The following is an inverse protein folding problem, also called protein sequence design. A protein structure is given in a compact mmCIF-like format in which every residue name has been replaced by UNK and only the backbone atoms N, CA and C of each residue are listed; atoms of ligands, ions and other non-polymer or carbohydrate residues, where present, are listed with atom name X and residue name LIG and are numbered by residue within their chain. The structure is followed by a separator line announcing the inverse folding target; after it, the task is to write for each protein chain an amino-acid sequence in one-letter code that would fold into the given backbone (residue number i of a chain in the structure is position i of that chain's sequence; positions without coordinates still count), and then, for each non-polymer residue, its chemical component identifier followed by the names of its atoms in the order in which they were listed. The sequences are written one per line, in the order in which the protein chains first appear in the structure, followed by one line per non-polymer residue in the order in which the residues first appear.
data_IF_718538165776
#
_entry.id   IF_718538165776
#
_cell.length_a   1.000
_cell.length_b   1.000
_cell.length_c   1.000
_cell.angle_alpha   90.00
_cell.angle_beta   90.00
_cell.angle_gamma   90.00
#
_symmetry.space_group_name_H-M   'P 1'
#
loop_
_entity.id
_entity.type
_entity.pdbx_description
1 polymer ?
#
# COMPACT_ATOMS: atom_id res chain seq x y z
N UNK A 1 -0.88 35.40 -15.65
CA UNK A 1 -0.15 35.51 -16.75
C UNK A 1 0.05 34.27 -17.50
N UNK A 2 -0.40 34.28 -18.81
CA UNK A 2 0.08 32.66 -19.37
C UNK A 2 0.72 33.32 -20.73
N UNK A 3 2.10 32.09 -21.30
CA UNK A 3 2.89 32.29 -22.30
C UNK A 3 2.99 30.98 -23.31
N UNK A 4 3.02 31.10 -24.23
CA UNK A 4 3.47 29.83 -25.02
C UNK A 4 4.92 29.56 -25.46
N UNK A 5 5.36 28.80 -24.87
CA UNK A 5 7.27 28.79 -25.16
C UNK A 5 6.92 27.39 -26.32
N UNK A 6 8.15 26.57 -26.89
CA UNK A 6 8.53 26.05 -27.73
C UNK A 6 7.63 24.82 -27.40
N UNK A 7 7.77 24.13 -26.44
CA UNK A 7 7.55 22.97 -26.01
C UNK A 7 6.03 22.73 -24.52
N UNK A 8 5.98 23.92 -24.13
CA UNK A 8 5.27 23.97 -22.89
C UNK A 8 4.30 25.51 -22.76
N UNK A 9 2.66 25.02 -22.36
CA UNK A 9 2.20 26.92 -21.75
C UNK A 9 2.78 26.87 -20.46
N UNK A 10 3.43 28.02 -20.17
CA UNK A 10 3.57 28.52 -19.07
C UNK A 10 2.40 29.16 -18.51
N UNK A 11 2.07 28.85 -16.89
CA UNK A 11 1.36 29.36 -16.69
C UNK A 11 1.65 30.15 -15.06
N UNK A 12 1.77 31.75 -14.98
CA UNK A 12 2.03 32.32 -13.85
C UNK A 12 0.90 33.33 -12.98
N UNK A 13 1.20 32.88 -11.82
CA UNK A 13 0.81 33.99 -11.00
C UNK A 13 1.76 35.11 -10.10
N UNK A 14 0.95 36.12 -10.04
CA UNK A 14 1.96 37.21 -9.19
C UNK A 14 3.23 37.04 -9.66
N UNK A 15 3.58 36.75 -11.01
CA UNK A 15 4.96 37.19 -11.92
C UNK A 15 5.67 35.67 -12.07
N UNK A 16 5.49 34.78 -10.63
CA UNK A 16 6.26 33.33 -9.84
C UNK A 16 5.16 32.29 -11.00
N UNK A 17 6.16 31.52 -11.94
CA UNK A 17 5.86 30.54 -12.38
C UNK A 17 5.08 29.51 -11.82
N UNK A 18 4.13 28.91 -11.53
CA UNK A 18 2.93 28.01 -11.15
C UNK A 18 2.97 26.51 -11.58
N UNK A 19 2.77 26.76 -13.35
CA UNK A 19 2.60 25.25 -13.91
C UNK A 19 3.09 25.63 -15.49
N UNK A 20 4.69 24.87 -15.69
CA UNK A 20 4.63 24.23 -16.84
C UNK A 20 4.23 23.20 -17.64
N UNK A 21 2.96 23.38 -18.35
CA UNK A 21 2.26 22.63 -18.96
C UNK A 21 2.76 21.72 -20.37
N UNK A 22 2.99 20.68 -20.40
CA UNK A 22 3.80 20.81 -21.94
C UNK A 22 2.62 20.18 -23.14
N UNK A 23 2.65 20.45 -24.15
CA UNK A 23 1.63 20.68 -25.22
C UNK A 23 0.96 19.57 -24.86
N UNK A 24 1.90 18.06 -25.21
CA UNK A 24 1.54 16.73 -25.60
C UNK A 24 0.91 16.33 -23.85
N UNK A 25 1.04 16.88 -23.03
CA UNK A 25 0.17 16.49 -21.64
C UNK A 25 -1.23 17.00 -21.48
N UNK A 26 -0.84 18.40 -22.00
CA UNK A 26 -1.98 19.24 -22.24
C UNK A 26 -3.30 18.69 -23.44
N UNK A 27 -2.88 18.29 -24.33
CA UNK A 27 -3.92 17.75 -25.02
C UNK A 27 -4.45 16.17 -24.72
N UNK A 28 -3.82 15.07 -24.04
CA UNK A 28 -3.68 14.25 -23.59
C UNK A 28 -4.63 13.97 -22.32
N UNK A 29 -4.51 15.43 -21.71
CA UNK A 29 -5.38 15.46 -20.40
C UNK A 29 -6.68 16.43 -20.55
N UNK A 30 -6.93 16.93 -21.69
CA UNK A 30 -8.29 17.52 -21.72
C UNK A 30 -9.73 16.75 -21.37
N UNK A 31 -10.07 17.60 -20.77
CA UNK A 31 -11.56 17.27 -20.00
C UNK A 31 -12.80 17.21 -20.74
N UNK A 32 -12.67 17.80 -22.12
CA UNK A 32 -14.12 17.49 -22.55
C UNK A 32 -14.36 16.51 -23.50
N UNK A 33 -15.94 16.55 -23.62
CA UNK A 33 -16.50 15.40 -24.27
C UNK A 33 -15.81 14.70 -25.56
N UNK A 34 -15.32 14.73 -26.36
CA UNK A 34 -14.42 14.68 -27.45
C UNK A 34 -13.39 13.86 -27.06
N UNK A 35 -12.62 14.35 -25.80
CA UNK A 35 -11.27 13.40 -25.20
C UNK A 35 -11.95 12.44 -24.03
N UNK A 36 -13.16 12.22 -23.30
CA UNK A 36 -13.41 11.61 -22.28
C UNK A 36 -14.93 11.14 -22.33
N UNK A 37 -15.05 10.26 -22.12
CA UNK A 37 -16.69 9.89 -21.90
C UNK A 37 -17.48 10.34 -20.61
N UNK A 38 -18.45 10.81 -21.11
CA UNK A 38 -18.94 11.43 -19.94
C UNK A 38 -19.45 10.79 -18.93
N UNK A 39 -19.87 9.61 -19.14
CA UNK A 39 -20.72 8.80 -17.64
C UNK A 39 -19.19 8.33 -17.50
N UNK A 40 -18.22 7.95 -17.79
CA UNK A 40 -17.67 7.25 -16.89
C UNK A 40 -16.46 7.76 -16.52
N UNK A 41 -15.92 9.03 -16.77
CA UNK A 41 -14.83 9.75 -17.11
C UNK A 41 -13.59 9.23 -17.65
N UNK A 42 -13.49 8.25 -18.05
CA UNK A 42 -12.42 7.46 -18.90
C UNK A 42 -12.01 8.42 -20.35
N UNK A 43 -10.42 8.08 -20.78
CA UNK A 43 -10.29 8.59 -21.70
C UNK A 43 -10.44 7.94 -22.89
N UNK A 44 -11.24 8.70 -23.67
CA UNK A 44 -11.44 7.88 -25.22
C UNK A 44 -10.21 8.72 -26.79
N UNK A 45 -9.70 9.52 -25.58
CA UNK A 45 -8.58 10.25 -27.07
C UNK A 45 -7.37 9.23 -26.68
N UNK A 46 -6.86 9.35 -28.22
CA UNK A 46 -5.58 8.46 -28.00
C UNK A 46 -4.33 9.43 -28.68
N UNK A 47 -3.21 9.58 -27.60
CA UNK A 47 -2.17 10.30 -27.80
C UNK A 47 -1.63 10.39 -29.27
N UNK A 48 -1.40 9.16 -29.56
CA UNK A 48 -0.39 8.94 -30.65
C UNK A 48 -1.65 9.43 -32.35
N UNK A 49 -2.39 10.35 -32.20
CA UNK A 49 -3.54 10.84 -32.87
C UNK A 49 -3.30 11.62 -33.58
N UNK A 50 -2.06 12.93 -32.78
CA UNK A 50 -1.14 13.84 -32.96
C UNK A 50 0.08 13.69 -32.78
N UNK A 51 0.25 14.73 -33.78
CA UNK A 51 1.63 14.82 -34.08
C UNK A 51 2.71 15.29 -33.33
N UNK A 52 3.73 14.43 -33.04
CA UNK A 52 4.43 14.56 -31.23
C UNK A 52 5.07 16.16 -31.45
N UNK A 53 5.21 16.79 -32.20
CA UNK A 53 5.89 18.48 -31.86
C UNK A 53 4.35 19.52 -31.93
N UNK A 54 2.97 18.88 -31.53
CA UNK A 54 2.06 19.59 -31.86
C UNK A 54 2.10 20.88 -30.85
N UNK A 55 1.46 21.99 -31.18
CA UNK A 55 1.68 23.31 -30.76
C UNK A 55 0.33 24.10 -30.72
N UNK A 56 0.16 24.74 -29.55
CA UNK A 56 -1.03 25.51 -29.38
C UNK A 56 -1.34 26.48 -30.68
N UNK A 57 -2.11 26.97 -31.43
CA UNK A 57 -2.52 28.31 -32.28
C UNK A 57 -2.97 29.16 -31.15
N UNK A 58 -3.52 29.07 -29.86
CA UNK A 58 -4.00 29.70 -28.35
C UNK A 58 -4.13 29.30 -27.62
N UNK A 59 -4.08 30.11 -26.42
CA UNK A 59 -4.25 30.11 -25.18
C UNK A 59 -4.66 31.18 -24.49
N UNK A 60 -6.17 30.78 -23.91
CA UNK A 60 -6.85 31.69 -22.96
C UNK A 60 -6.53 30.97 -21.77
N UNK A 61 -7.34 31.77 -20.83
CA UNK A 61 -7.71 31.53 -19.39
C UNK A 61 -9.00 32.61 -19.29
N UNK A 62 -10.23 31.67 -18.65
CA UNK A 62 -11.30 32.23 -18.01
C UNK A 62 -11.95 31.06 -16.74
N UNK A 63 -11.65 31.98 -16.20
CA UNK A 63 -12.53 31.42 -14.16
C UNK A 63 -11.56 30.32 -14.16
N UNK A 64 -10.00 30.33 -14.24
CA UNK A 64 -9.14 29.59 -14.02
C UNK A 64 -9.25 28.17 -14.45
N UNK A 65 -9.82 28.48 -15.61
CA UNK A 65 -10.12 27.05 -16.72
C UNK A 65 -8.95 27.43 -17.72
N UNK A 66 -7.94 27.12 -17.98
CA UNK A 66 -7.04 27.16 -19.44
C UNK A 66 -7.54 26.54 -20.58
N UNK A 67 -8.19 27.50 -21.62
CA UNK A 67 -8.70 27.07 -22.53
C UNK A 67 -7.60 26.62 -23.92
N UNK A 68 -7.18 26.17 -24.28
CA UNK A 68 -6.34 25.80 -25.65
C UNK A 68 -6.69 25.36 -26.71
N UNK A 69 -6.54 26.24 -27.90
CA UNK A 69 -6.93 25.95 -29.36
C UNK A 69 -5.89 25.30 -30.05
N UNK A 70 -5.81 24.28 -30.95
CA UNK A 70 -4.84 23.31 -31.29
C UNK A 70 -5.08 23.56 -33.01
N UNK A 71 -4.14 23.04 -33.96
CA UNK A 71 -4.26 23.47 -35.37
C UNK A 71 -5.14 22.68 -36.20
N UNK A 72 -5.49 21.29 -35.22
CA UNK A 72 -6.77 20.05 -35.94
C UNK A 72 -7.69 20.57 -35.54
N UNK A 73 -7.79 21.89 -35.03
CA UNK A 73 -9.61 22.79 -34.48
C UNK A 73 -10.23 21.83 -33.08
N UNK A 74 -9.44 21.40 -32.39
CA UNK A 74 -9.59 20.54 -31.31
C UNK A 74 -9.35 21.85 -29.95
N UNK A 75 -9.90 21.82 -29.09
CA UNK A 75 -9.74 22.77 -27.69
C UNK A 75 -10.23 22.14 -26.72
N UNK A 76 -9.05 22.38 -25.66
CA UNK A 76 -8.71 21.14 -24.86
C UNK A 76 -8.69 21.98 -23.49
N UNK A 77 -9.94 22.00 -22.53
CA UNK A 77 -9.85 22.51 -21.47
C UNK A 77 -9.63 21.56 -20.37
N UNK A 78 -8.72 22.65 -19.11
CA UNK A 78 -7.67 22.30 -18.41
C UNK A 78 -7.94 23.13 -17.30
N UNK A 79 -8.57 22.45 -16.07
CA UNK A 79 -9.39 23.47 -14.95
C UNK A 79 -8.31 23.21 -14.00
N UNK A 80 -7.28 24.38 -13.68
CA UNK A 80 -6.14 24.55 -12.85
C UNK A 80 -6.35 24.44 -11.52
N UNK A 81 -7.39 24.35 -10.59
CA UNK A 81 -7.86 24.38 -9.61
C UNK A 81 -7.71 22.62 -9.07
N UNK A 82 -7.67 21.65 -10.53
CA UNK A 82 -7.58 20.18 -10.50
C UNK A 82 -6.23 19.84 -10.28
N UNK A 83 -5.29 20.42 -11.03
CA UNK A 83 -3.79 20.34 -10.66
C UNK A 83 -3.02 19.97 -9.41
N UNK A 84 -3.65 21.50 -8.37
CA UNK A 84 -3.39 21.36 -6.98
C UNK A 84 -3.92 20.66 -6.11
N UNK A 85 -5.03 20.17 -6.08
CA UNK A 85 -5.54 18.54 -5.83
C UNK A 85 -4.08 17.67 -5.31
N UNK A 86 -3.66 18.06 -4.45
CA UNK A 86 -2.64 17.05 -3.86
C UNK A 86 -2.87 15.79 -3.60
N UNK A 87 -3.30 14.58 -3.75
CA UNK A 87 -4.06 13.73 -3.52
C UNK A 87 -3.85 12.59 -2.01
N UNK A 88 -2.39 13.77 -1.77
CA UNK A 88 -1.93 13.60 -0.61
C UNK A 88 -2.91 14.34 0.80
N UNK A 89 -3.70 15.52 0.69
CA UNK A 89 -4.54 16.00 1.20
C UNK A 89 -5.98 14.82 1.18
N UNK A 90 -6.37 14.43 0.39
CA UNK A 90 -7.40 13.40 0.36
C UNK A 90 -7.51 12.43 0.95
N UNK A 91 -6.07 11.68 1.99
CA UNK A 91 -6.30 10.94 3.23
C UNK A 91 -5.64 11.25 4.03
N UNK A 92 -5.81 10.64 5.18
CA UNK A 92 -5.51 11.17 6.92
C UNK A 92 -4.12 10.70 6.41
N UNK A 93 -2.72 11.33 6.75
CA UNK A 93 -1.77 11.14 6.98
C UNK A 93 -1.35 9.77 8.19
N UNK A 94 0.08 9.32 7.41
CA UNK A 94 0.11 7.86 8.62
C UNK A 94 0.80 8.56 9.88
N UNK A 95 0.76 7.82 10.48
CA UNK A 95 1.02 8.00 12.28
C UNK A 95 1.74 7.36 12.26
N UNK A 96 3.26 7.20 12.81
CA UNK A 96 4.29 6.67 13.50
C UNK A 96 3.79 5.84 15.17
N UNK A 97 4.12 4.59 15.20
CA UNK A 97 3.58 4.02 16.56
C UNK A 97 4.91 3.01 17.02
N UNK A 98 4.57 2.64 17.88
CA UNK A 98 5.95 1.94 18.71
C UNK A 98 5.21 0.59 19.97
N UNK A 99 6.38 0.03 20.52
CA UNK A 99 5.64 -1.01 22.18
C UNK A 99 4.53 -0.17 22.54
N UNK A 100 4.26 1.24 22.64
CA UNK A 100 3.08 1.21 23.60
C UNK A 100 1.81 1.80 22.86
N UNK A 101 2.14 1.43 21.70
CA UNK A 101 0.72 1.15 20.40
C UNK A 101 -0.32 0.16 21.07
N UNK A 102 -1.72 0.68 21.20
CA UNK A 102 -2.47 -0.26 21.37
C UNK A 102 -3.94 0.25 20.05
N UNK A 103 -4.24 -0.85 18.99
CA UNK A 103 -5.11 -0.72 18.38
C UNK A 103 -6.64 -0.08 18.70
N UNK A 104 -7.24 0.91 17.61
CA UNK A 104 -8.91 1.30 18.19
C UNK A 104 -9.32 -0.03 17.84
N UNK A 105 -10.91 0.12 18.56
CA UNK A 105 -11.37 -0.93 18.74
C UNK A 105 -12.59 -0.56 17.65
N UNK A 106 -13.50 -1.06 16.86
CA UNK A 106 -14.99 -0.73 16.20
C UNK A 106 -15.50 -2.01 16.53
N UNK A 107 -16.84 -1.93 16.69
CA UNK A 107 -18.13 -2.85 16.58
C UNK A 107 -18.07 -4.00 15.16
N UNK A 108 -18.39 -4.83 14.93
CA UNK A 108 -18.55 -5.61 13.79
C UNK A 108 -19.46 -4.99 13.40
N UNK A 109 -20.65 -5.28 13.87
CA UNK A 109 -22.27 -4.59 13.28
C UNK A 109 -22.40 -3.23 12.82
N UNK A 110 -21.10 -2.37 13.15
CA UNK A 110 -21.71 -1.14 12.97
C UNK A 110 -20.80 -1.20 12.08
N UNK A 111 -19.92 -1.51 12.01
CA UNK A 111 -18.61 -1.60 11.24
C UNK A 111 -19.40 -1.79 9.56
N UNK A 112 -20.52 -2.95 9.68
CA UNK A 112 -21.26 -3.37 8.54
C UNK A 112 -22.06 -2.45 7.90
N UNK A 113 -22.70 -2.16 9.09
CA UNK A 113 -24.31 -1.20 8.69
C UNK A 113 -23.64 0.28 8.67
N UNK A 114 -22.90 0.71 9.29
CA UNK A 114 -22.70 2.05 9.82
C UNK A 114 -21.63 2.69 8.63
N UNK A 115 -21.60 3.82 7.91
CA UNK A 115 -20.75 4.61 7.00
C UNK A 115 -20.25 5.23 7.99
N UNK A 116 -20.38 5.85 8.91
CA UNK A 116 -19.39 7.09 10.08
C UNK A 116 -18.45 5.74 10.49
N UNK A 117 -19.24 4.81 10.80
CA UNK A 117 -18.04 3.71 12.05
C UNK A 117 -17.21 3.25 11.07
N UNK A 118 -17.61 3.07 9.64
CA UNK A 118 -16.67 2.30 8.38
C UNK A 118 -15.47 3.42 8.07
N UNK A 119 -16.21 4.68 7.90
CA UNK A 119 -14.56 5.90 7.50
C UNK A 119 -14.04 5.99 9.18
N UNK A 120 -14.59 5.50 9.88
CA UNK A 120 -13.56 6.31 11.07
C UNK A 120 -12.40 4.76 11.08
N UNK A 121 -13.01 3.36 10.76
CA UNK A 121 -12.66 2.02 10.89
C UNK A 121 -11.07 2.52 9.80
N UNK A 122 -11.80 2.60 8.58
CA UNK A 122 -10.86 3.11 7.53
C UNK A 122 -9.62 4.19 7.92
N UNK A 123 -10.16 5.44 8.44
CA UNK A 123 -8.93 6.22 8.89
C UNK A 123 -8.30 5.43 9.82
N UNK A 124 -8.24 4.90 11.25
CA UNK A 124 -7.31 3.78 11.98
C UNK A 124 -6.51 3.38 10.75
N UNK A 125 -6.82 2.67 9.76
CA UNK A 125 -5.99 1.87 8.91
C UNK A 125 -5.41 2.47 8.18
N UNK A 126 -5.63 3.75 7.20
CA UNK A 126 -4.69 4.60 6.95
C UNK A 126 -3.74 5.62 7.61
N UNK A 127 -4.03 5.81 9.31
CA UNK A 127 -3.52 6.33 10.13
C UNK A 127 -2.23 5.03 10.59
N UNK A 128 -2.61 4.08 11.32
CA UNK A 128 -1.88 3.13 12.23
C UNK A 128 -1.55 2.02 11.33
N UNK A 129 -2.33 1.69 10.25
CA UNK A 129 -2.30 0.30 9.65
C UNK A 129 -2.89 -0.46 10.14
N UNK A 130 -3.80 -0.47 11.49
CA UNK A 130 -3.94 -1.98 12.14
C UNK A 130 -5.40 -0.73 12.66
N UNK A 131 -6.46 -2.16 12.87
CA UNK A 131 -7.60 -1.70 13.87
C UNK A 131 -8.08 -2.72 14.22
N UNK A 132 -9.16 -3.08 15.27
CA UNK A 132 -9.92 -4.38 15.75
C UNK A 132 -11.44 -4.25 15.59
N UNK A 133 -11.59 -5.11 14.94
CA UNK A 133 -13.40 -5.19 14.76
C UNK A 133 -13.78 -6.12 16.15
N UNK A 134 -14.49 -5.70 17.45
CA UNK A 134 -15.06 -6.45 17.91
C UNK A 134 -16.66 -7.06 18.10
N UNK A 135 -17.13 -7.89 19.11
CA UNK A 135 -17.92 -8.44 18.84
C UNK A 135 -18.37 -9.27 16.97
N UNK A 136 -17.43 -9.83 16.63
CA UNK A 136 -17.87 -10.65 15.56
C UNK A 136 -18.03 -11.56 16.30
N UNK A 137 -18.59 -12.23 14.93
CA UNK A 137 -19.58 -14.12 15.25
C UNK A 137 -18.09 -14.41 15.09
N UNK A 138 -18.62 -15.81 16.04
CA UNK A 138 -17.88 -16.70 16.51
C UNK A 138 -17.88 -18.29 15.22
N UNK A 139 -18.03 -17.58 14.34
CA UNK A 139 -18.28 -18.84 12.97
C UNK A 139 -17.27 -18.41 11.74
N UNK A 140 -16.29 -19.78 11.45
CA UNK A 140 -15.35 -19.46 11.16
C UNK A 140 -15.65 -18.90 9.32
N UNK A 141 -16.41 -18.70 8.84
CA UNK A 141 -16.92 -17.60 7.30
C UNK A 141 -17.26 -16.72 7.79
N UNK A 142 -17.12 -16.15 8.95
CA UNK A 142 -17.78 -14.72 9.35
C UNK A 142 -17.18 -13.85 8.49
N UNK A 143 -16.02 -14.14 8.55
CA UNK A 143 -15.16 -12.81 7.40
C UNK A 143 -15.68 -12.92 5.86
N UNK A 144 -16.60 -13.60 5.66
CA UNK A 144 -16.88 -13.09 3.69
C UNK A 144 -17.82 -11.89 4.26
N UNK A 145 -18.38 -11.44 5.50
CA UNK A 145 -19.39 -10.44 5.71
C UNK A 145 -18.30 -9.18 5.39
N UNK A 146 -16.92 -9.05 5.67
CA UNK A 146 -16.53 -8.09 5.22
C UNK A 146 -16.81 -7.60 4.18
N UNK A 147 -16.30 -8.48 3.12
CA UNK A 147 -16.46 -8.27 1.14
C UNK A 147 -17.35 -7.01 0.98
N UNK A 148 -18.51 -6.94 1.38
CA UNK A 148 -19.19 -5.66 0.85
C UNK A 148 -18.58 -4.31 1.78
N UNK A 149 -17.81 -3.91 2.77
CA UNK A 149 -17.34 -2.91 2.84
C UNK A 149 -15.72 -2.88 2.43
N UNK A 150 -15.13 -4.06 2.67
CA UNK A 150 -13.94 -4.01 2.79
C UNK A 150 -13.46 -4.63 1.39
N UNK A 151 -13.79 -4.64 0.20
CA UNK A 151 -13.93 -5.45 -1.53
C UNK A 151 -13.62 -7.06 -1.32
N UNK A 152 -13.54 -8.12 -2.25
CA UNK A 152 -13.75 -9.12 -2.48
C UNK A 152 -12.34 -9.46 -1.69
N UNK A 153 -12.59 -11.22 -0.83
CA UNK A 153 -11.82 -11.13 -0.27
C UNK A 153 -10.60 -12.32 -1.65
N UNK A 154 -9.42 -11.77 -1.46
CA UNK A 154 -8.65 -12.71 -2.25
C UNK A 154 -8.38 -14.19 -2.10
N UNK A 155 -8.82 -15.03 -2.77
CA UNK A 155 -8.42 -16.55 -2.84
C UNK A 155 -6.55 -16.95 -2.86
N UNK A 156 -6.04 -17.43 -1.66
CA UNK A 156 -4.43 -17.64 -1.67
C UNK A 156 -4.33 -19.08 -2.27
N UNK A 157 -3.35 -19.53 -2.06
CA UNK A 157 -2.95 -21.06 -2.17
C UNK A 157 -3.48 -22.18 -1.28
N UNK A 158 -3.98 -21.19 0.39
CA UNK A 158 -4.38 -21.67 1.47
C UNK A 158 -5.85 -21.56 1.39
N UNK A 159 -6.61 -21.30 0.35
CA UNK A 159 -8.20 -21.15 0.49
C UNK A 159 -8.55 -19.51 0.70
N UNK A 160 -10.17 -19.72 0.70
CA UNK A 160 -10.48 -18.19 0.67
C UNK A 160 -10.22 -17.51 1.91
N UNK A 161 -10.85 -18.81 3.28
CA UNK A 161 -10.62 -18.54 4.03
C UNK A 161 -9.88 -20.11 5.30
N UNK A 162 -9.12 -19.47 5.36
CA UNK A 162 -7.43 -20.17 5.97
C UNK A 162 -8.04 -20.06 7.56
N UNK A 163 -8.39 -21.35 7.85
CA UNK A 163 -8.20 -22.09 9.93
C UNK A 163 -6.76 -22.23 10.12
N UNK A 164 -6.53 -21.31 11.07
CA UNK A 164 -5.12 -21.62 11.70
C UNK A 164 -5.63 -21.88 13.25
N UNK A 165 -4.64 -23.23 12.66
CA UNK A 165 -5.16 -24.46 14.03
C UNK A 165 -3.84 -25.10 13.74
N UNK A 166 -3.52 -25.46 15.36
CA UNK A 166 -2.51 -26.98 15.50
C UNK A 166 -3.23 -27.91 14.83
N UNK A 167 -2.38 -28.86 13.60
CA UNK A 167 -3.09 -29.72 13.47
C UNK A 167 -1.97 -31.02 13.10
N UNK A 168 -2.05 -32.09 12.84
CA UNK A 168 -1.48 -33.13 12.61
C UNK A 168 -0.60 -33.15 11.36
N UNK A 169 -1.46 -32.23 10.49
CA UNK A 169 -0.66 -32.35 9.07
C UNK A 169 -0.22 -30.73 8.69
N UNK A 170 1.13 -30.80 9.15
CA UNK A 170 1.77 -29.42 8.99
C UNK A 170 2.62 -29.04 7.86
N UNK A 171 1.96 -28.62 7.10
CA UNK A 171 2.81 -27.29 5.85
C UNK A 171 3.00 -26.11 5.87
N UNK A 172 3.06 -25.51 6.82
CA UNK A 172 2.84 -24.58 7.17
C UNK A 172 3.38 -24.65 9.01
N UNK A 173 4.04 -23.47 9.20
CA UNK A 173 4.86 -22.97 10.52
C UNK A 173 3.90 -22.83 11.28
N UNK A 174 2.11 -22.04 10.91
CA UNK A 174 1.95 -21.73 11.70
C UNK A 174 0.84 -22.81 12.22
N UNK A 175 0.53 -23.75 11.58
CA UNK A 175 -0.03 -25.23 11.91
C UNK A 175 1.13 -25.72 13.71
N UNK A 176 2.05 -25.55 14.20
CA UNK A 176 3.50 -25.94 14.92
C UNK A 176 2.80 -24.88 15.89
N UNK A 177 3.29 -25.58 17.55
CA UNK A 177 3.22 -24.95 18.51
C UNK A 177 4.55 -23.77 18.63
N UNK A 178 5.15 -23.76 17.96
CA UNK A 178 6.85 -22.88 17.55
C UNK A 178 6.17 -21.31 17.39
N UNK A 179 6.63 -20.29 18.10
CA UNK A 179 6.39 -19.25 18.11
C UNK A 179 6.88 -18.68 16.36
N UNK A 180 6.37 -17.65 15.89
CA UNK A 180 6.49 -17.04 14.54
C UNK A 180 6.77 -15.51 14.96
N UNK A 181 7.73 -15.12 14.52
CA UNK A 181 8.81 -14.30 14.61
C UNK A 181 7.86 -12.79 13.50
N UNK A 182 7.85 -11.70 14.10
CA UNK A 182 6.84 -10.60 13.53
C UNK A 182 7.61 -10.69 11.67
N UNK A 183 6.45 -11.11 10.57
CA UNK A 183 6.40 -11.21 9.78
C UNK A 183 5.09 -10.48 8.77
N UNK A 184 5.43 -10.34 7.38
CA UNK A 184 3.77 -9.93 6.71
C UNK A 184 3.79 -11.75 5.53
N UNK A 185 2.69 -12.12 5.73
CA UNK A 185 1.88 -12.87 5.27
C UNK A 185 2.53 -12.71 3.66
N UNK A 186 2.45 -14.08 2.80
CA UNK A 186 2.52 -14.07 1.27
C UNK A 186 3.89 -13.69 0.52
N UNK A 187 4.75 -13.31 1.38
CA UNK A 187 6.15 -12.50 0.61
C UNK A 187 6.41 -13.17 -0.91
N UNK A 188 5.98 -14.13 -1.25
CA UNK A 188 6.13 -14.83 -2.08
C UNK A 188 5.12 -14.67 -3.10
N UNK A 189 4.02 -13.62 -2.93
CA UNK A 189 3.29 -13.59 -3.87
C UNK A 189 4.50 -11.90 -4.55
N UNK A 190 3.79 -11.82 -5.86
CA UNK A 190 4.34 -10.63 -6.53
C UNK A 190 3.73 -8.93 -6.18
N UNK A 191 2.34 -9.50 -5.89
CA UNK A 191 1.62 -8.40 -5.52
C UNK A 191 0.91 -9.20 -4.18
N UNK A 192 1.33 -8.38 -3.10
CA UNK A 192 0.86 -9.10 -1.78
C UNK A 192 -0.40 -8.65 -1.65
N UNK A 193 -1.10 -9.16 -0.79
CA UNK A 193 -2.53 -8.47 -0.37
C UNK A 193 -2.28 -7.26 0.79
N UNK A 194 -3.15 -6.60 0.04
CA UNK A 194 -2.77 -5.03 0.90
C UNK A 194 -3.81 -5.48 2.46
N UNK A 195 -4.51 -5.61 2.15
CA UNK A 195 -5.10 -6.14 4.24
C UNK A 195 -5.49 -7.19 4.18
N UNK A 196 -5.31 -7.60 5.67
CA UNK A 196 -5.40 -8.84 5.93
C UNK A 196 -6.28 -8.69 7.26
N UNK A 197 -7.52 -10.02 7.74
CA UNK A 197 -7.77 -10.44 8.51
C UNK A 197 -7.59 -11.27 9.36
N UNK A 198 -7.28 -11.28 10.56
CA UNK A 198 -6.65 -12.42 11.15
C UNK A 198 -8.40 -12.35 13.22
N UNK A 199 -9.06 -13.22 12.39
CA UNK A 199 -10.28 -13.71 13.14
C UNK A 199 -9.82 -14.70 14.35
N UNK A 200 -9.96 -14.32 15.83
CA UNK A 200 -9.76 -14.71 17.11
C UNK A 200 -11.29 -15.47 17.04
N UNK A 201 -11.40 -16.67 16.54
CA UNK A 201 -12.95 -17.49 17.20
C UNK A 201 -12.61 -18.25 18.47
N UNK A 202 -11.71 -18.41 19.10
CA UNK A 202 -11.06 -18.74 20.05
C UNK A 202 -9.93 -18.75 20.59
N UNK A 203 -9.94 -18.49 21.70
CA UNK A 203 -8.56 -17.82 22.67
C UNK A 203 -8.55 -18.41 24.24
N UNK A 204 -8.80 -19.20 24.31
CA UNK A 204 -8.77 -19.60 25.96
C UNK A 204 -7.40 -20.28 26.84
N UNK A 205 -6.29 -20.29 25.77
CA UNK A 205 -4.90 -20.20 26.35
C UNK A 205 -3.99 -19.47 26.94
N UNK A 206 -3.61 -19.76 27.91
CA UNK A 206 -2.68 -19.07 28.42
C UNK A 206 -1.43 -18.15 27.12
N UNK A 207 -1.04 -16.48 27.77
CA UNK A 207 -0.22 -16.25 26.78
C UNK A 207 -1.12 -15.94 25.20
N UNK A 208 -1.28 -16.25 24.18
CA UNK A 208 -2.17 -16.47 22.68
C UNK A 208 -1.76 -14.39 22.54
N UNK A 209 -0.88 -13.71 22.90
CA UNK A 209 -1.19 -12.73 22.72
C UNK A 209 -0.52 -11.93 21.30
N UNK A 210 -1.07 -11.28 20.65
CA UNK A 210 -0.85 -10.67 19.12
C UNK A 210 0.30 -9.75 19.56
N UNK A 211 1.32 -9.98 18.58
CA UNK A 211 2.36 -8.89 18.27
C UNK A 211 2.33 -8.54 17.18
N UNK A 212 2.07 -7.17 16.81
CA UNK A 212 2.51 -6.02 15.91
C UNK A 212 4.14 -5.41 15.81
N UNK A 213 4.05 -4.90 14.54
CA UNK A 213 5.71 -4.01 14.70
C UNK A 213 4.92 -2.67 12.93
N UNK A 214 4.87 -1.73 13.28
CA UNK A 214 5.04 -0.50 12.65
C UNK A 214 6.50 -0.42 11.66
N UNK A 215 6.21 -1.61 10.58
CA UNK A 215 7.49 -1.13 9.84
C UNK A 215 7.92 -0.29 9.36
N UNK A 216 6.78 0.64 8.93
CA UNK A 216 7.42 1.67 8.25
C UNK A 216 8.11 2.92 9.52
N UNK A 217 7.57 3.19 10.58
CA UNK A 217 8.66 3.57 11.49
C UNK A 217 9.86 3.26 11.66
N UNK A 218 9.65 1.52 11.25
CA UNK A 218 11.29 1.14 11.57
C UNK A 218 12.08 1.21 10.93
N UNK A 219 11.11 1.43 9.45
CA UNK A 219 12.55 1.40 8.21
C UNK A 219 12.87 2.65 7.92
N UNK A 220 11.92 4.59 8.53
CA UNK A 220 12.45 5.16 9.33
C UNK A 220 13.59 5.55 9.68
N UNK A 221 13.16 4.91 10.86
CA UNK A 221 14.25 5.13 11.57
C UNK A 221 15.74 4.03 11.77
N UNK A 222 15.13 2.92 10.61
CA UNK A 222 16.40 2.23 10.20
C UNK A 222 17.27 3.50 8.75
N UNK A 223 16.53 4.11 8.09
CA UNK A 223 17.02 5.00 7.06
C UNK A 223 18.18 6.18 7.75
N UNK A 224 17.56 6.80 8.80
CA UNK A 224 18.08 7.71 9.56
C UNK A 224 19.32 7.40 10.15
N UNK A 225 19.38 6.38 10.69
CA UNK A 225 20.61 5.55 11.81
C UNK A 225 21.70 4.96 10.17
N UNK A 226 21.13 4.22 9.13
CA UNK A 226 21.91 3.55 8.74
C UNK A 226 21.27 3.64 6.93
N UNK A 227 22.14 4.79 6.59
CA UNK A 227 20.94 5.21 5.24
C UNK A 227 21.48 3.87 3.81
N UNK A 228 22.74 3.85 4.36
CA UNK A 228 23.57 2.71 2.72
C UNK A 228 22.84 1.32 3.32
N UNK A 229 22.03 1.03 4.50
CA UNK A 229 21.34 -0.36 4.64
C UNK A 229 20.10 -0.57 3.91
N UNK A 230 19.70 0.54 4.43
CA UNK A 230 18.43 1.41 3.54
C UNK A 230 17.87 1.18 2.67
N UNK A 231 19.34 1.43 1.59
CA UNK A 231 19.60 1.40 0.47
C UNK A 231 19.80 0.49 -0.52
N UNK A 232 20.30 -0.34 0.66
CA UNK A 232 20.85 -1.67 -0.39
C UNK A 232 19.44 -2.95 -0.04
N UNK A 233 18.57 -2.49 1.06
CA UNK A 233 17.46 -3.28 1.28
C UNK A 233 16.39 -2.93 -0.19
N UNK A 234 16.34 -1.75 -0.49
CA UNK A 234 15.69 -1.26 -1.70
C UNK A 234 15.84 -1.63 -2.59
N UNK A 235 17.02 -2.08 -2.91
CA UNK A 235 18.13 -2.22 -4.36
C UNK A 235 17.80 -4.14 -4.56
N UNK A 236 18.58 -4.33 -3.64
CA UNK A 236 19.10 -6.08 -3.39
C UNK A 236 17.67 -6.96 -3.66
N UNK A 237 17.53 -7.71 -4.57
CA UNK A 237 16.04 -8.77 -4.73
C UNK A 237 16.67 -9.75 -4.25
N UNK A 238 15.32 -9.97 -3.01
CA UNK A 238 15.17 -11.49 -2.12
C UNK A 238 14.38 -12.82 -2.80
N UNK A 239 14.86 -13.41 -3.19
CA UNK A 239 13.78 -14.75 -3.08
C UNK A 239 13.32 -15.34 -2.33
N UNK A 240 11.61 -15.03 -2.10
CA UNK A 240 10.83 -16.00 -1.43
C UNK A 240 10.19 -16.70 -2.09
N UNK A 241 9.31 -18.19 -1.36
CA UNK A 241 8.70 -19.38 -1.89
C UNK A 241 8.10 -19.54 -1.00
N UNK A 242 6.38 -20.01 -1.03
CA UNK A 242 5.79 -20.81 -0.38
C UNK A 242 5.38 -21.48 -1.21
N UNK A 243 4.45 -23.03 -0.53
CA UNK A 243 4.32 -24.17 -1.70
C UNK A 243 3.37 -25.12 -0.92
N UNK A 244 2.61 -26.20 -1.27
CA UNK A 244 2.04 -26.80 -0.50
C UNK A 244 2.09 -28.31 -1.58
N UNK A 245 1.25 -29.65 -1.33
CA UNK A 245 1.56 -30.31 -2.03
C UNK A 245 1.17 -30.26 -3.71
N UNK A 246 0.36 -29.24 -4.17
CA UNK A 246 -0.23 -28.95 -5.10
C UNK A 246 0.30 -27.73 -5.60
N UNK A 247 0.65 -26.44 -5.10
CA UNK A 247 0.36 -25.34 -5.88
C UNK A 247 1.66 -24.51 -4.92
N UNK A 248 2.68 -24.09 -5.57
CA UNK A 248 3.94 -23.11 -5.47
C UNK A 248 3.43 -21.79 -5.65
N UNK A 249 4.03 -20.98 -4.80
CA UNK A 249 4.64 -19.15 -5.25
C UNK A 249 5.59 -18.84 -4.96
N UNK A 250 6.40 -17.99 -5.89
CA UNK A 250 7.56 -17.35 -5.92
C UNK A 250 7.53 -15.51 -6.25
N UNK A 251 8.39 -15.44 -5.56
CA UNK A 251 8.40 -13.36 -5.79
C UNK A 251 10.55 -13.19 -6.02
N UNK A 252 11.13 -12.67 -6.66
CA UNK A 252 12.11 -12.02 -6.12
C UNK A 252 12.14 -10.61 -6.29
N UNK A 253 12.04 -10.25 -4.96
CA UNK A 253 11.38 -8.73 -4.76
C UNK A 253 12.21 -8.26 -3.73
N UNK A 254 12.29 -6.73 -3.87
CA UNK A 254 13.30 -6.41 -2.25
C UNK A 254 12.50 -5.90 -1.10
N UNK A 255 13.09 -6.01 -0.30
CA UNK A 255 12.34 -6.09 1.11
C UNK A 255 11.66 -4.62 1.52
N UNK A 256 12.07 -3.13 0.78
CA UNK A 256 11.95 -2.23 0.62
C UNK A 256 10.99 -2.18 -1.05
N UNK A 257 9.86 -1.55 -0.56
CA UNK A 257 9.55 -0.88 -2.20
C UNK A 257 9.61 0.58 -1.93
N UNK A 258 9.53 1.82 -2.87
CA UNK A 258 9.21 3.08 -2.09
C UNK A 258 8.33 3.16 -3.70
N UNK A 259 7.83 4.83 -3.26
CA UNK A 259 7.03 5.56 -4.35
C UNK A 259 7.81 6.60 -5.54
N UNK A 260 7.22 6.81 -6.43
CA UNK A 260 7.83 7.51 -7.45
C UNK A 260 8.62 8.85 -6.87
N UNK A 261 8.12 9.26 -5.59
CA UNK A 261 8.39 10.79 -4.52
C UNK A 261 9.40 9.81 -3.86
N UNK A 262 10.06 8.29 -3.39
CA UNK A 262 10.96 8.24 -2.30
C UNK A 262 10.23 7.83 -1.20
N UNK A 263 8.98 7.73 -0.88
CA UNK A 263 8.33 7.16 0.28
C UNK A 263 8.63 5.99 0.39
N UNK A 264 8.21 5.70 1.54
CA UNK A 264 8.03 3.76 1.65
C UNK A 264 6.87 3.71 1.14
N UNK A 265 6.51 2.56 0.08
CA UNK A 265 5.38 1.90 -0.31
C UNK A 265 5.17 0.63 0.12
N UNK A 266 5.75 -0.39 0.61
CA UNK A 266 5.54 -1.48 1.16
C UNK A 266 6.92 -2.19 1.51
N UNK A 267 6.52 -2.86 2.89
CA UNK A 267 7.51 -3.74 3.61
C UNK A 267 7.40 -4.88 3.27
N UNK A 268 8.28 -5.74 2.57
CA UNK A 268 8.31 -7.59 2.56
C UNK A 268 9.07 -7.82 3.28
N UNK A 269 8.71 -8.95 4.44
CA UNK A 269 9.95 -9.04 5.26
C UNK A 269 9.01 -10.48 6.31
N UNK A 270 9.29 -12.19 5.62
CA UNK A 270 9.23 -13.01 6.21
C UNK A 270 10.57 -13.85 6.18
N UNK A 271 11.00 -14.28 7.11
CA UNK A 271 12.28 -14.90 7.50
C UNK A 271 12.00 -16.32 6.85
N UNK A 272 10.95 -16.85 7.43
CA UNK A 272 10.52 -18.14 7.02
C UNK A 272 9.76 -18.60 5.23
N UNK A 273 10.01 -17.26 5.14
CA UNK A 273 9.91 -17.74 4.01
C UNK A 273 10.84 -17.54 2.36
N UNK A 274 12.05 -16.97 2.59
CA UNK A 274 13.24 -16.21 2.12
C UNK A 274 14.38 -17.52 1.91
N UNK A 275 14.00 -17.19 0.87
CA UNK A 275 15.18 -18.89 0.39
C UNK A 275 16.57 -18.37 0.18
N UNK A 276 17.48 -19.36 -0.25
CA UNK A 276 18.82 -18.88 -0.10
C UNK A 276 19.59 -18.40 -1.52
N UNK A 277 20.02 -17.21 -1.35
CA UNK A 277 20.57 -16.53 -2.18
C UNK A 277 21.55 -16.74 -2.91
N UNK A 278 22.07 -16.72 -4.33
CA UNK A 278 22.71 -17.15 -5.21
C UNK A 278 23.73 -16.61 -4.39
N UNK A 279 25.34 -17.45 -4.27
CA UNK A 279 26.50 -16.94 -3.26
C UNK A 279 27.38 -16.08 -4.26
N UNK A 280 26.81 -15.64 -5.50
CA UNK A 280 27.66 -14.58 -6.79
C UNK A 280 27.01 -13.91 -6.55
N UNK A 281 26.06 -13.40 -6.17
CA UNK A 281 25.48 -12.69 -6.13
C UNK A 281 26.06 -11.02 -5.73
N UNK A 282 26.13 -10.12 -6.82
CA UNK A 282 26.63 -8.39 -6.19
C UNK A 282 26.05 -8.57 -4.83
N UNK A 283 27.14 -8.07 -4.29
CA UNK A 283 26.80 -6.42 -2.97
C UNK A 283 25.78 -7.88 -1.77
N UNK A 284 25.78 -9.09 -2.03
CA UNK A 284 25.45 -9.86 -0.99
C UNK A 284 26.19 -9.72 0.71
N UNK A 285 27.10 -9.38 0.33
CA UNK A 285 27.86 -8.98 1.89
C UNK A 285 27.01 -8.30 2.88
N UNK A 286 26.89 -6.89 1.83
CA UNK A 286 25.97 -5.77 1.98
C UNK A 286 24.91 -5.96 2.63
N UNK A 287 24.10 -6.78 1.95
CA UNK A 287 23.26 -6.93 2.26
C UNK A 287 22.90 -8.13 3.12
N UNK A 288 23.57 -9.03 3.77
CA UNK A 288 23.33 -9.59 4.93
C UNK A 288 23.79 -8.83 6.07
N UNK A 289 24.67 -7.69 5.87
CA UNK A 289 24.86 -7.00 7.09
C UNK A 289 23.58 -5.84 7.49
N UNK A 290 22.84 -5.58 6.32
CA UNK A 290 21.86 -4.92 6.40
C UNK A 290 20.45 -5.32 6.77
N UNK A 291 20.30 -6.79 6.45
CA UNK A 291 19.42 -8.09 6.73
C UNK A 291 19.80 -8.05 7.96
N UNK A 292 20.39 -7.75 8.80
CA UNK A 292 21.34 -8.63 10.12
C UNK A 292 20.37 -7.50 11.05
N UNK A 293 20.87 -6.56 10.15
CA UNK A 293 20.39 -4.80 11.28
C UNK A 293 18.55 -5.12 11.57
N UNK A 294 18.29 -5.12 10.10
CA UNK A 294 16.75 -5.20 10.32
C UNK A 294 16.44 -6.82 10.82
N UNK A 295 16.50 -7.44 10.96
CA UNK A 295 16.33 -8.35 11.93
C UNK A 295 16.43 -8.16 13.15
N UNK A 296 17.34 -7.44 13.28
CA UNK A 296 17.39 -6.90 14.68
C UNK A 296 16.81 -5.89 15.11
N UNK A 297 16.08 -5.25 14.54
CA UNK A 297 14.93 -4.06 15.31
C UNK A 297 13.14 -4.79 15.22
N UNK A 298 13.31 -5.76 13.63
CA UNK A 298 12.58 -6.10 14.05
C UNK A 298 11.63 -6.61 15.13
N UNK A 299 12.82 -8.31 15.71
CA UNK A 299 12.97 -8.80 16.80
C UNK A 299 12.86 -7.66 18.16
N UNK A 300 13.42 -6.01 18.28
CA UNK A 300 13.61 -5.50 19.06
C UNK A 300 12.34 -5.22 19.88
N UNK A 301 12.23 -5.35 21.27
CA UNK A 301 11.35 -4.57 21.74
C UNK A 301 10.35 -3.43 21.82
N UNK A 302 11.41 -2.30 21.42
CA UNK A 302 11.23 -1.16 21.13
C UNK A 302 9.92 -1.03 20.44
N UNK A 303 10.16 -2.18 19.17
CA UNK A 303 8.85 -1.82 17.92
C UNK A 303 7.93 -2.60 18.27
N UNK A 304 7.86 -3.72 18.93
CA UNK A 304 6.89 -4.96 19.17
C UNK A 304 5.97 -4.13 19.76
N UNK A 305 4.64 -3.74 19.59
CA UNK A 305 3.32 -3.32 20.39
C UNK A 305 2.77 -5.21 20.57
N UNK A 306 2.25 -5.12 22.15
CA UNK A 306 1.60 -6.63 22.33
C UNK A 306 0.21 -6.39 23.01
N UNK A 307 -0.50 -6.77 22.51
CA UNK A 307 -1.79 -6.81 23.17
C UNK A 307 -2.69 -8.47 23.29
N UNK A 308 -3.91 -8.35 23.44
CA UNK A 308 -4.21 -9.62 23.20
C UNK A 308 -5.88 -9.67 22.65
N UNK A 309 -6.13 -10.49 21.77
CA UNK A 309 -7.21 -10.59 21.11
C UNK A 309 -8.11 -11.74 21.63
N UNK A 310 -9.50 -11.26 22.23
CA UNK A 310 -10.04 -12.43 22.80
C UNK A 310 -11.34 -13.12 21.52
N UNK A 311 -12.01 -13.72 21.70
CA UNK A 311 -12.42 -14.42 21.02
C UNK A 311 -13.92 -13.43 20.44
N UNK A 312 -13.72 -13.88 19.09
CA UNK A 312 -14.86 -12.74 18.38
C UNK A 312 -14.61 -11.40 18.45
N UNK A 313 -12.95 -11.28 18.12
CA UNK A 313 -12.19 -10.18 17.52
C UNK A 313 -11.48 -10.27 16.55
N UNK A 314 -11.81 -9.68 15.73
CA UNK A 314 -10.92 -9.66 14.45
C UNK A 314 -10.09 -8.36 14.44
N UNK A 315 -8.66 -8.62 14.07
CA UNK A 315 -7.38 -7.62 13.79
C UNK A 315 -7.30 -7.87 12.31
N UNK A 316 -7.61 -6.67 12.11
CA UNK A 316 -7.46 -5.75 10.52
C UNK A 316 -5.59 -4.93 10.40
N UNK A 317 -5.16 -5.24 9.34
CA UNK A 317 -3.86 -5.17 9.42
C UNK A 317 -3.65 -4.74 7.76
N UNK A 318 -2.73 -3.64 7.59
CA UNK A 318 -2.43 -3.15 6.44
C UNK A 318 -0.74 -3.77 5.91
N UNK A 319 -1.09 -5.05 5.38
CA UNK A 319 -0.60 -6.23 5.31
C UNK A 319 1.18 -5.35 4.74
N UNK A 320 1.31 -4.19 3.97
CA UNK A 320 2.72 -3.42 3.30
C UNK A 320 3.34 -2.68 4.68
N UNK A 321 2.56 -2.35 5.15
CA UNK A 321 3.24 -1.75 6.34
C UNK A 321 3.41 -2.73 8.09
N UNK A 322 2.43 -3.52 8.21
CA UNK A 322 2.44 -3.57 9.85
C UNK A 322 3.09 -5.59 9.60
N UNK A 323 3.99 -5.58 10.35
CA UNK A 323 4.41 -7.06 10.75
C UNK A 323 3.22 -7.35 11.70
N UNK A 324 3.21 -8.89 11.90
CA UNK A 324 2.33 -9.78 12.71
C UNK A 324 2.73 -11.10 13.07
#
# INVERSE_FOLDING_TARGET
MIEISKDAVLVYEDEVLEYELPHLWIRDNCSCDACRVKETQEKQFILSSVELNITPTNVTEDQNTLIVDWPDKHQSIIELDSLNKKDAERYPQWESWDKDFLPSYFDWKLFLEDDNEAINAFNALLKSGVFVLANAPQEPESLEDLSPRMGPLHETLFERIHNVSVDGHVYNIAHTSKAVPPHNDFASYSAQPSVQALHMLQNDCKGGHSVVVDGWTLLEDLKQDHPDYFDILVKFPVPFREFDEDNETYSNEPIISLTSSGAIKSFRFSNQLMQTINPNTENLKDFYIAYHELCNRVNSDKYKATFRLESGQALIVASHRVLH
#
